data_IF_500766906712
#
_entry.id   IF_500766906712
#
_cell.length_a   1.000
_cell.length_b   1.000
_cell.length_c   1.000
_cell.angle_alpha   90.00
_cell.angle_beta   90.00
_cell.angle_gamma   90.00
#
_symmetry.space_group_name_H-M   'P 1'
#
loop_
_entity.id
_entity.type
_entity.pdbx_description
1 polymer ?
#
# COMPACT_ATOMS: atom_id res chain seq x y z
N UNK A 1 7.56 12.85 -12.73
CA UNK A 1 7.83 13.85 -13.04
C UNK A 1 9.23 14.81 -13.03
N UNK A 2 10.36 14.67 -12.45
CA UNK A 2 11.66 15.78 -12.43
C UNK A 2 12.67 15.17 -13.39
N UNK A 3 12.75 13.93 -13.52
CA UNK A 3 13.85 12.82 -14.25
C UNK A 3 13.67 13.32 -15.89
N UNK A 4 13.01 13.75 -16.66
CA UNK A 4 12.85 14.12 -18.02
C UNK A 4 12.87 15.17 -18.45
N UNK A 5 12.82 16.70 -18.14
CA UNK A 5 12.62 17.58 -18.06
C UNK A 5 13.59 18.38 -19.09
N UNK A 6 14.86 18.03 -19.55
CA UNK A 6 15.87 18.38 -20.62
C UNK A 6 15.86 17.25 -21.54
N UNK A 7 15.07 16.15 -21.56
CA UNK A 7 15.63 15.08 -22.52
C UNK A 7 15.02 15.12 -23.91
N UNK A 8 16.09 15.57 -24.95
CA UNK A 8 15.31 15.66 -27.01
C UNK A 8 15.36 14.03 -27.04
N UNK A 9 13.75 13.73 -26.85
CA UNK A 9 13.48 12.42 -27.56
C UNK A 9 13.42 12.55 -28.62
N UNK A 10 14.29 11.33 -29.54
CA UNK A 10 14.14 11.43 -31.15
C UNK A 10 13.12 10.15 -32.00
N UNK A 11 12.49 10.70 -32.96
CA UNK A 11 11.36 9.76 -33.73
C UNK A 11 12.42 8.57 -33.61
N UNK A 12 11.60 7.34 -33.93
CA UNK A 12 12.75 6.30 -34.11
C UNK A 12 12.78 6.02 -35.77
N UNK A 13 11.35 6.26 -36.14
CA UNK A 13 11.22 6.63 -38.05
C UNK A 13 11.67 7.58 -38.63
N UNK A 14 12.24 8.78 -38.10
CA UNK A 14 12.19 10.13 -38.33
C UNK A 14 11.42 11.10 -38.91
N UNK A 15 10.40 10.21 -39.21
CA UNK A 15 8.71 11.20 -39.75
C UNK A 15 7.88 11.68 -38.86
N UNK A 16 8.04 11.81 -38.16
CA UNK A 16 7.55 12.35 -36.72
C UNK A 16 6.12 11.63 -36.65
N UNK A 17 5.46 10.79 -37.16
CA UNK A 17 4.59 9.96 -37.64
C UNK A 17 4.39 8.71 -37.51
N UNK A 18 5.18 7.77 -36.41
CA UNK A 18 4.54 6.62 -35.70
C UNK A 18 3.19 6.23 -36.12
N UNK A 19 2.82 5.14 -36.50
CA UNK A 19 1.62 4.79 -36.93
C UNK A 19 0.94 4.09 -35.64
N UNK A 20 -0.09 4.77 -35.01
CA UNK A 20 -0.96 4.23 -33.64
C UNK A 20 -1.40 2.28 -34.23
N UNK A 21 -0.27 1.26 -33.32
CA UNK A 21 -0.87 0.01 -33.62
C UNK A 21 0.13 -0.81 -32.97
N UNK A 22 -0.19 -2.06 -33.03
CA UNK A 22 0.66 -3.35 -32.90
C UNK A 22 2.30 -3.33 -33.06
N UNK A 23 2.94 -1.88 -32.51
CA UNK A 23 4.41 -2.28 -32.86
C UNK A 23 5.01 -0.64 -32.53
N UNK A 24 6.33 -0.83 -32.06
CA UNK A 24 6.78 0.75 -31.10
C UNK A 24 6.54 2.29 -31.46
N UNK A 25 5.65 2.32 -31.17
CA UNK A 25 5.40 3.84 -30.31
C UNK A 25 6.44 4.25 -29.88
N UNK A 26 7.43 5.41 -30.21
CA UNK A 26 8.14 6.09 -30.28
C UNK A 26 7.93 6.74 -28.74
N UNK A 27 8.71 7.28 -28.36
CA UNK A 27 8.06 8.30 -27.17
C UNK A 27 8.77 10.00 -27.44
N UNK A 28 8.98 10.35 -28.37
CA UNK A 28 9.00 11.30 -28.99
C UNK A 28 7.40 11.62 -29.78
N UNK A 29 6.62 10.54 -30.41
CA UNK A 29 5.61 10.81 -31.11
C UNK A 29 4.61 10.36 -30.15
N UNK A 30 4.56 9.63 -29.00
CA UNK A 30 3.58 9.45 -27.79
C UNK A 30 3.44 10.66 -27.66
N UNK A 31 4.67 11.28 -26.67
CA UNK A 31 4.58 12.77 -25.85
C UNK A 31 4.17 13.91 -26.63
N UNK A 32 4.20 13.99 -27.99
CA UNK A 32 3.79 14.73 -29.21
C UNK A 32 1.65 14.83 -29.28
N UNK A 33 1.76 13.23 -29.37
CA UNK A 33 0.29 13.27 -29.37
C UNK A 33 -0.67 13.30 -28.20
N UNK A 34 0.19 13.21 -26.71
CA UNK A 34 -0.45 13.37 -25.27
C UNK A 34 -0.78 15.23 -25.10
N UNK A 35 0.19 15.79 -25.71
CA UNK A 35 0.22 17.55 -25.70
C UNK A 35 -0.47 17.60 -26.81
N UNK A 36 -0.92 17.27 -27.87
CA UNK A 36 -2.08 17.70 -29.03
C UNK A 36 -3.39 17.47 -27.95
N UNK A 37 -3.57 16.51 -27.18
CA UNK A 37 -4.43 16.20 -26.58
C UNK A 37 -5.07 16.94 -25.80
N UNK A 38 -4.01 17.17 -25.13
CA UNK A 38 -3.77 18.21 -23.64
C UNK A 38 -4.11 19.75 -23.93
N UNK A 39 -3.87 20.15 -25.30
CA UNK A 39 -3.52 21.84 -25.45
C UNK A 39 -4.78 21.81 -27.07
N UNK A 40 -6.42 21.74 -25.42
CA UNK A 40 -6.98 22.73 -26.42
C UNK A 40 -8.95 21.84 -25.42
N UNK A 41 -8.87 21.28 -24.47
CA UNK A 41 -9.67 20.89 -23.77
C UNK A 41 -9.54 20.85 -22.50
N UNK A 42 -10.37 21.31 -21.23
CA UNK A 42 -10.41 20.70 -20.07
C UNK A 42 -10.58 19.41 -19.66
N UNK A 43 -9.68 19.00 -19.09
CA UNK A 43 -9.94 17.67 -17.93
C UNK A 43 -10.98 17.01 -18.46
N UNK A 44 -11.82 17.36 -17.75
CA UNK A 44 -13.34 17.76 -17.40
C UNK A 44 -14.46 16.68 -18.41
N UNK A 45 -14.03 17.71 -19.93
CA UNK A 45 -14.48 16.86 -20.98
C UNK A 45 -13.89 15.53 -21.80
N UNK A 46 -12.44 15.31 -21.27
CA UNK A 46 -11.53 14.00 -21.90
C UNK A 46 -12.08 12.96 -20.71
N UNK A 47 -12.47 12.76 -19.85
CA UNK A 47 -13.21 11.78 -18.98
C UNK A 47 -14.80 11.67 -19.23
N UNK A 48 -15.30 12.25 -19.99
CA UNK A 48 -16.45 12.16 -20.16
C UNK A 48 -16.74 11.88 -21.30
N UNK A 49 -16.11 11.61 -22.19
CA UNK A 49 -15.87 11.15 -23.79
C UNK A 49 -15.24 9.51 -23.38
N UNK A 50 -14.28 9.34 -22.85
CA UNK A 50 -13.98 8.02 -22.51
C UNK A 50 -15.19 7.04 -21.66
N UNK A 51 -16.23 7.96 -21.26
CA UNK A 51 -17.47 7.30 -20.54
C UNK A 51 -18.27 6.87 -21.67
N UNK A 52 -18.30 7.68 -22.61
CA UNK A 52 -19.47 7.68 -23.51
C UNK A 52 -18.99 6.48 -24.42
N UNK A 53 -17.78 5.99 -25.10
CA UNK A 53 -17.62 4.83 -25.96
C UNK A 53 -17.92 3.55 -25.66
N UNK A 54 -18.07 3.25 -24.23
CA UNK A 54 -18.24 2.12 -23.26
C UNK A 54 -19.60 1.68 -23.33
N UNK A 55 -20.65 2.71 -23.59
CA UNK A 55 -22.14 2.36 -23.36
C UNK A 55 -22.93 1.62 -24.85
N UNK A 56 -22.51 1.79 -26.34
CA UNK A 56 -22.89 1.34 -27.29
C UNK A 56 -22.29 0.09 -27.60
N UNK A 57 -22.55 -1.15 -26.61
CA UNK A 57 -23.28 -2.64 -27.65
C UNK A 57 -23.48 -3.55 -26.44
N UNK A 58 -24.58 -3.86 -25.86
CA UNK A 58 -25.63 -5.19 -25.38
C UNK A 58 -26.93 -4.75 -25.01
N UNK A 59 -28.04 -5.18 -25.94
CA UNK A 59 -29.34 -5.03 -25.21
C UNK A 59 -29.67 -6.86 -26.47
N UNK A 60 -30.29 -7.25 -25.10
CA UNK A 60 -31.19 -8.12 -25.05
C UNK A 60 -30.94 -9.42 -23.81
N UNK A 61 -32.26 -9.77 -23.86
CA UNK A 61 -33.52 -9.89 -23.64
C UNK A 61 -34.23 -10.95 -22.09
N UNK A 62 -35.06 -10.23 -22.07
CA UNK A 62 -35.92 -10.60 -20.40
C UNK A 62 -36.33 -12.28 -20.45
N UNK A 63 -35.96 -12.80 -19.97
CA UNK A 63 -36.71 -14.66 -19.31
C UNK A 63 -37.28 -14.37 -18.40
N UNK A 64 -38.41 -14.98 -18.13
CA UNK A 64 -39.67 -15.03 -16.95
C UNK A 64 -39.55 -16.42 -16.10
N UNK A 65 -39.83 -16.22 -14.63
CA UNK A 65 -40.09 -17.02 -13.88
C UNK A 65 -39.51 -18.49 -13.40
N UNK A 66 -39.40 -18.40 -12.27
CA UNK A 66 -40.26 -19.31 -11.19
C UNK A 66 -39.89 -19.64 -9.91
N UNK A 67 -41.03 -19.15 -9.00
CA UNK A 67 -40.99 -19.25 -7.75
C UNK A 67 -40.97 -20.65 -6.76
N UNK A 68 -40.02 -21.03 -5.91
CA UNK A 68 -40.31 -22.29 -5.06
C UNK A 68 -40.33 -22.00 -3.79
N UNK A 69 -41.06 -22.18 -2.84
CA UNK A 69 -41.22 -21.98 -1.59
C UNK A 69 -40.49 -22.74 -0.48
N UNK A 70 -40.20 -22.17 0.27
CA UNK A 70 -39.33 -23.19 2.04
C UNK A 70 -40.08 -23.78 2.09
N UNK A 71 -39.40 -24.92 3.23
CA UNK A 71 -39.45 -24.26 5.16
C UNK A 71 -38.03 -24.25 5.62
N UNK A 72 -37.68 -23.60 6.17
CA UNK A 72 -37.78 -23.78 7.74
C UNK A 72 -36.67 -24.42 9.13
N UNK A 73 -35.59 -23.72 9.29
CA UNK A 73 -34.87 -23.90 10.60
C UNK A 73 -34.24 -23.04 11.34
N UNK A 74 -34.78 -22.75 11.85
CA UNK A 74 -34.46 -22.05 13.48
C UNK A 74 -32.81 -21.57 13.47
N UNK A 75 -32.78 -20.08 13.81
CA UNK A 75 -33.42 -19.40 15.35
C UNK A 75 -32.22 -19.17 15.69
N UNK A 76 -30.98 -18.63 16.03
CA UNK A 76 -30.51 -17.79 16.55
C UNK A 76 -29.77 -16.61 16.21
N UNK A 77 -30.97 -14.99 16.23
CA UNK A 77 -30.23 -14.15 16.08
C UNK A 77 -29.78 -13.19 17.42
N UNK A 78 -28.21 -13.67 17.28
CA UNK A 78 -27.43 -12.37 17.25
C UNK A 78 -28.42 -11.20 17.41
N UNK A 79 -28.32 -9.88 18.85
CA UNK A 79 -28.42 -8.63 18.17
C UNK A 79 -27.31 -7.95 17.83
N UNK A 80 -26.70 -8.43 17.34
CA UNK A 80 -24.98 -7.85 16.81
C UNK A 80 -25.29 -7.39 15.33
N UNK A 81 -26.52 -8.21 14.49
CA UNK A 81 -26.49 -8.50 12.78
C UNK A 81 -27.33 -7.66 12.14
N UNK A 82 -28.52 -6.65 13.14
CA UNK A 82 -29.02 -5.70 12.30
C UNK A 82 -28.52 -3.82 12.14
N UNK A 83 -27.13 -3.81 13.13
CA UNK A 83 -26.61 -2.64 12.88
C UNK A 83 -25.41 -2.58 12.75
N UNK A 84 -24.66 -3.41 11.69
CA UNK A 84 -23.69 -3.60 10.86
C UNK A 84 -24.05 -2.49 9.81
N UNK A 85 -24.16 -1.19 10.15
CA UNK A 85 -24.32 0.04 9.42
C UNK A 85 -22.92 -0.29 8.40
N UNK A 86 -22.88 -0.09 7.67
CA UNK A 86 -21.77 0.11 6.27
C UNK A 86 -20.34 0.60 7.10
N UNK A 87 -19.65 -0.19 7.71
CA UNK A 87 -18.80 0.98 8.72
C UNK A 87 -17.33 1.06 7.86
N UNK A 88 -17.35 2.31 7.03
CA UNK A 88 -16.85 2.82 6.44
C UNK A 88 -14.90 2.46 6.15
N UNK A 89 -14.62 1.98 4.76
CA UNK A 89 -13.38 1.28 4.84
C UNK A 89 -12.42 1.81 5.54
N UNK A 90 -12.11 3.72 5.40
CA UNK A 90 -11.02 4.07 6.73
C UNK A 90 -11.30 3.77 8.15
N UNK A 91 -12.52 4.09 8.43
CA UNK A 91 -12.80 3.27 10.05
C UNK A 91 -11.95 2.02 10.19
N UNK A 92 -12.42 0.91 9.78
CA UNK A 92 -11.75 -0.23 9.40
C UNK A 92 -10.15 -0.25 9.41
N UNK A 93 -9.72 0.31 8.62
CA UNK A 93 -8.44 0.57 8.22
C UNK A 93 -7.69 1.17 9.75
N UNK A 94 -8.11 2.17 10.33
CA UNK A 94 -7.73 2.80 11.59
C UNK A 94 -8.01 1.75 12.17
N UNK A 95 -8.91 1.04 12.78
CA UNK A 95 -9.12 0.22 13.76
C UNK A 95 -8.11 -1.29 13.48
N UNK A 96 -8.11 -2.31 12.44
CA UNK A 96 -7.06 -3.21 12.10
C UNK A 96 -5.74 -2.24 11.96
N UNK A 97 -5.35 -1.29 11.53
CA UNK A 97 -4.11 -0.73 11.20
C UNK A 97 -3.70 -1.09 13.14
N UNK A 98 -4.42 0.13 13.87
CA UNK A 98 -3.93 0.06 15.71
C UNK A 98 -3.84 -1.43 15.87
N UNK A 99 -4.78 -2.22 15.88
CA UNK A 99 -4.74 -3.89 16.33
C UNK A 99 -3.54 -4.58 15.86
N UNK A 100 -2.89 -4.39 14.72
CA UNK A 100 -2.12 -4.79 14.28
C UNK A 100 -0.59 -4.44 14.57
N UNK A 101 -0.94 -2.58 14.49
CA UNK A 101 0.36 -2.18 15.34
C UNK A 101 0.66 -3.14 17.07
N UNK A 102 -0.33 -3.19 17.93
CA UNK A 102 -0.57 -3.80 19.00
C UNK A 102 -0.33 -4.76 19.18
N UNK A 103 -0.70 -6.42 17.87
CA UNK A 103 -0.11 -7.19 18.26
C UNK A 103 1.65 -7.43 17.99
N UNK A 104 1.99 -6.27 17.07
CA UNK A 104 3.46 -6.25 16.32
C UNK A 104 4.42 -6.08 17.30
N UNK A 105 3.82 -5.07 17.93
CA UNK A 105 4.80 -4.26 19.22
C UNK A 105 5.11 -5.54 20.33
N UNK A 106 3.70 -5.79 20.68
CA UNK A 106 3.88 -6.86 21.93
C UNK A 106 4.22 -7.89 21.45
N UNK A 107 3.99 -8.43 19.98
CA UNK A 107 5.18 -9.61 19.97
C UNK A 107 7.09 -9.31 19.94
N UNK A 108 7.32 -8.23 19.83
CA UNK A 108 8.47 -7.73 19.08
C UNK A 108 9.05 -7.52 20.49
N UNK A 109 8.26 -7.17 21.39
CA UNK A 109 9.22 -6.92 22.94
C UNK A 109 8.71 -8.46 23.93
N UNK A 110 8.16 -9.36 23.47
CA UNK A 110 8.10 -10.30 23.49
C UNK A 110 9.04 -11.85 23.32
N UNK A 111 9.59 -11.58 22.17
CA UNK A 111 10.45 -11.77 21.30
C UNK A 111 12.08 -11.23 21.63
N UNK A 112 12.38 -10.35 22.90
CA UNK A 112 13.31 -9.46 23.09
C UNK A 112 14.26 -10.24 23.84
N UNK A 113 15.26 -10.03 23.48
CA UNK A 113 16.55 -10.38 25.25
C UNK A 113 16.99 -9.79 25.30
N UNK A 114 17.77 -9.38 26.87
CA UNK A 114 16.84 -9.68 27.76
C UNK A 114 15.06 -9.19 27.56
N UNK A 115 14.13 -10.07 28.03
CA UNK A 115 12.77 -9.67 28.63
C UNK A 115 12.76 -7.94 28.70
N UNK A 116 11.63 -7.26 28.45
CA UNK A 116 11.64 -6.48 28.90
C UNK A 116 10.63 -7.23 30.48
N UNK A 117 10.34 -5.91 31.47
CA UNK A 117 9.36 -6.06 32.26
C UNK A 117 7.98 -5.88 32.01
N UNK A 118 6.92 -6.93 32.24
CA UNK A 118 5.58 -6.33 31.79
C UNK A 118 4.70 -5.45 31.72
N UNK A 119 5.16 -4.68 33.06
CA UNK A 119 5.05 -3.47 33.76
C UNK A 119 5.26 -2.05 32.47
N UNK A 120 6.75 -2.10 32.10
CA UNK A 120 7.36 -0.87 31.80
C UNK A 120 7.14 -1.57 30.02
N UNK A 121 6.44 -2.82 29.40
CA UNK A 121 6.43 -2.68 27.92
C UNK A 121 4.89 -2.24 28.48
N UNK A 122 3.65 -2.23 29.30
CA UNK A 122 2.68 -1.85 29.14
C UNK A 122 2.62 0.07 29.20
N UNK A 123 3.87 0.65 30.42
CA UNK A 123 3.73 1.63 30.16
C UNK A 123 4.79 2.69 29.15
N UNK A 124 5.38 2.02 28.04
CA UNK A 124 5.52 2.06 26.95
C UNK A 124 7.28 2.24 27.56
N UNK A 125 7.87 2.00 28.54
CA UNK A 125 8.91 2.47 28.81
C UNK A 125 10.31 1.36 28.52
N UNK A 126 10.58 1.15 27.35
CA UNK A 126 11.24 0.24 26.82
C UNK A 126 11.85 0.93 25.62
N UNK A 127 13.32 1.02 25.08
CA UNK A 127 13.90 1.41 24.56
C UNK A 127 14.02 1.05 23.67
N UNK A 128 14.02 1.42 22.00
CA UNK A 128 14.26 0.90 20.73
C UNK A 128 16.00 1.17 20.55
N UNK A 129 16.22 -0.05 20.24
CA UNK A 129 17.17 -0.77 20.46
C UNK A 129 18.00 -0.76 18.76
N UNK A 130 19.37 -0.66 18.45
CA UNK A 130 20.01 -0.94 17.13
C UNK A 130 19.04 -2.39 16.85
N UNK A 131 18.76 -2.55 15.62
CA UNK A 131 18.26 -3.65 14.82
C UNK A 131 19.67 -4.64 14.58
N UNK A 132 19.50 -5.66 14.95
CA UNK A 132 20.47 -7.40 14.13
C UNK A 132 19.48 -7.94 13.34
N UNK A 133 20.37 -9.22 12.99
CA UNK A 133 19.89 -9.93 12.03
C UNK A 133 18.70 -10.68 12.51
N UNK A 134 18.54 -11.12 13.38
CA UNK A 134 18.09 -11.81 14.06
C UNK A 134 17.08 -11.65 14.74
N UNK A 135 16.47 -9.89 15.24
CA UNK A 135 15.66 -8.91 15.44
C UNK A 135 14.70 -8.99 14.45
N UNK A 136 15.51 -8.87 13.44
CA UNK A 136 14.05 -8.06 11.80
C UNK A 136 13.92 -9.63 11.67
N UNK A 137 14.56 -10.60 11.56
CA UNK A 137 13.82 -11.68 11.06
C UNK A 137 12.76 -12.22 12.02
N UNK A 138 13.34 -11.79 13.94
CA UNK A 138 11.51 -11.90 14.26
C UNK A 138 10.62 -11.47 14.05
N UNK A 139 11.06 -10.18 13.84
CA UNK A 139 9.64 -8.68 13.72
C UNK A 139 8.65 -9.23 12.42
N UNK A 140 9.76 -9.66 11.60
CA UNK A 140 9.34 -10.14 9.91
C UNK A 140 8.35 -11.15 10.30
N UNK A 141 8.27 -12.39 10.71
CA UNK A 141 7.62 -13.68 11.37
C UNK A 141 6.28 -12.88 11.98
N UNK A 142 6.85 -11.89 13.19
CA UNK A 142 5.60 -11.86 13.89
C UNK A 142 4.55 -10.52 12.61
N UNK A 143 5.37 -9.62 11.95
CA UNK A 143 4.66 -8.85 11.36
C UNK A 143 3.96 -9.50 9.72
N UNK A 144 4.62 -10.56 9.35
CA UNK A 144 4.05 -11.35 8.21
C UNK A 144 2.32 -12.13 9.23
N UNK A 145 2.55 -12.38 9.97
CA UNK A 145 1.30 -13.35 10.59
C UNK A 145 0.53 -12.00 10.96
N UNK A 146 0.43 -11.23 11.53
CA UNK A 146 -0.25 -9.65 11.63
C UNK A 146 -0.88 -9.28 10.81
N UNK A 147 0.05 -9.37 8.94
CA UNK A 147 -0.74 -8.62 8.05
C UNK A 147 -1.86 -9.62 7.63
N UNK A 148 -2.05 -10.88 7.72
CA UNK A 148 -3.14 -11.98 7.35
C UNK A 148 -4.21 -11.73 8.01
N UNK A 149 -3.98 -11.40 9.28
CA UNK A 149 -4.69 -10.83 10.30
C UNK A 149 -5.70 -9.18 9.92
N UNK A 150 -4.65 -8.63 9.68
CA UNK A 150 -4.84 -6.92 9.22
C UNK A 150 -6.46 -7.51 7.50
N UNK A 151 -5.56 -7.99 6.70
CA UNK A 151 -6.80 -8.60 5.49
C UNK A 151 -7.79 -8.92 6.00
N UNK A 152 -7.90 -10.36 6.91
CA UNK A 152 -9.37 -10.39 7.31
C UNK A 152 -10.35 -9.33 8.02
N UNK A 153 -9.66 -8.84 9.09
CA UNK A 153 -10.27 -7.46 9.70
C UNK A 153 -10.55 -6.61 8.90
N UNK A 154 -9.68 -5.56 7.93
CA UNK A 154 -10.19 -4.72 6.92
C UNK A 154 -11.00 -5.13 6.23
N UNK A 155 -10.81 -6.16 5.22
CA UNK A 155 -11.56 -6.39 3.64
C UNK A 155 -12.31 -7.40 3.96
N UNK A 156 -13.52 -6.91 3.92
CA UNK A 156 -14.42 -8.41 3.31
C UNK A 156 -14.25 -9.17 2.47
N UNK A 157 -14.51 -10.37 2.62
CA UNK A 157 -14.33 -11.27 1.70
C UNK A 157 -13.01 -11.94 1.57
N UNK A 158 -11.57 -11.02 1.95
CA UNK A 158 -10.53 -11.43 2.23
C UNK A 158 -10.48 -12.97 3.17
N UNK A 159 -11.21 -13.62 3.66
CA UNK A 159 -11.52 -14.28 4.39
C UNK A 159 -11.69 -15.76 3.49
N UNK A 160 -12.32 -15.44 2.30
CA UNK A 160 -13.21 -16.44 1.55
C UNK A 160 -11.67 -16.76 0.31
N UNK A 161 -10.52 -16.33 0.10
CA UNK A 161 -9.78 -16.44 -0.52
C UNK A 161 -9.16 -16.91 -0.72
N UNK A 162 -8.49 -18.29 -1.43
CA UNK A 162 -7.44 -19.41 -1.01
C UNK A 162 -6.22 -18.83 -0.34
N UNK A 163 -5.67 -20.07 0.28
CA UNK A 163 -4.70 -19.49 0.87
C UNK A 163 -3.45 -19.72 0.37
N UNK A 164 -3.29 -19.53 -0.73
CA UNK A 164 -2.08 -19.35 -1.79
C UNK A 164 -2.18 -17.92 -2.04
N UNK A 165 -3.66 -17.53 -2.84
CA UNK A 165 -4.05 -15.81 -3.16
C UNK A 165 -3.27 -14.84 -1.70
N UNK A 166 -4.13 -15.48 -0.69
CA UNK A 166 -3.67 -14.46 0.74
C UNK A 166 -2.49 -14.61 0.91
N UNK A 167 -1.89 -15.24 0.79
CA UNK A 167 0.04 -15.39 0.89
C UNK A 167 0.41 -14.79 -0.13
N UNK A 168 0.26 -14.64 -1.24
CA UNK A 168 0.72 -14.30 -2.64
C UNK A 168 0.36 -12.44 -2.25
N UNK A 169 -0.80 -12.34 -1.87
CA UNK A 169 -1.11 -10.58 -1.72
C UNK A 169 -0.37 -10.05 -0.54
N UNK A 170 -0.27 -10.70 0.60
CA UNK A 170 0.56 -10.29 2.11
C UNK A 170 1.76 -10.05 1.35
N UNK A 171 2.43 -11.18 0.75
CA UNK A 171 3.94 -11.21 0.67
C UNK A 171 4.43 -10.15 0.11
N UNK A 172 3.85 -10.01 -1.44
CA UNK A 172 3.76 -8.39 -2.12
C UNK A 172 3.41 -7.20 -1.77
N UNK A 173 2.58 -6.95 -0.18
CA UNK A 173 2.13 -5.66 0.35
C UNK A 173 3.26 -6.06 1.33
N UNK A 174 3.90 -6.89 1.71
CA UNK A 174 4.51 -6.43 3.12
C UNK A 174 6.15 -5.81 2.77
N UNK A 175 6.64 -5.93 1.64
CA UNK A 175 7.92 -5.20 1.25
C UNK A 175 7.59 -3.88 0.79
N UNK A 176 6.51 -3.19 0.05
CA UNK A 176 6.50 -2.31 0.26
C UNK A 176 6.06 -1.38 1.43
N UNK A 177 4.92 -2.06 2.04
CA UNK A 177 4.36 -1.30 3.45
C UNK A 177 5.78 -1.28 4.16
N UNK A 178 6.49 -2.72 4.66
CA UNK A 178 7.40 -2.70 5.71
C UNK A 178 8.38 -1.03 5.17
N UNK A 179 8.84 -0.60 4.24
CA UNK A 179 9.81 0.52 3.73
C UNK A 179 8.75 2.16 3.91
N UNK A 180 7.21 1.99 3.85
CA UNK A 180 6.57 2.87 3.54
C UNK A 180 6.49 3.17 5.06
N UNK A 181 6.00 2.53 5.55
CA UNK A 181 5.48 2.40 7.50
C UNK A 181 6.87 2.84 8.08
N UNK A 182 7.78 2.03 8.20
CA UNK A 182 9.26 2.59 8.76
C UNK A 182 9.46 4.00 8.40
N UNK A 183 9.72 4.45 7.13
CA UNK A 183 9.69 5.74 6.77
C UNK A 183 8.36 6.73 7.64
N UNK A 184 7.06 6.45 7.61
CA UNK A 184 6.10 7.21 7.93
C UNK A 184 6.38 7.49 9.60
N UNK A 185 6.91 6.45 10.24
CA UNK A 185 6.87 6.37 11.72
C UNK A 185 8.61 7.05 12.25
N UNK A 186 9.49 7.04 11.15
CA UNK A 186 10.83 7.47 11.46
C UNK A 186 10.46 9.29 10.89
N UNK A 187 9.83 9.52 10.46
CA UNK A 187 9.64 10.75 10.22
C UNK A 187 8.72 11.87 11.75
N UNK A 188 7.80 10.72 11.93
CA UNK A 188 7.85 11.40 13.79
C UNK A 188 8.56 11.47 14.75
N UNK A 189 9.44 9.99 14.68
CA UNK A 189 10.49 9.73 15.49
C UNK A 189 11.78 10.30 15.73
N UNK A 190 12.71 10.64 14.88
CA UNK A 190 13.91 10.98 13.96
C UNK A 190 14.01 12.67 13.84
N UNK A 191 12.76 13.06 13.10
CA UNK A 191 12.83 14.53 12.59
C UNK A 191 14.13 14.53 11.88
N UNK A 192 14.67 15.56 11.77
CA UNK A 192 15.80 15.47 10.59
C UNK A 192 17.25 14.31 10.60
N UNK A 193 17.31 13.34 11.66
CA UNK A 193 17.99 12.23 11.19
C UNK A 193 18.02 11.21 10.22
N UNK A 194 17.90 11.78 9.20
CA UNK A 194 17.85 10.72 7.98
C UNK A 194 18.38 9.93 7.78
N UNK A 195 19.61 9.12 8.58
CA UNK A 195 20.21 7.99 8.18
C UNK A 195 19.31 7.07 9.68
N UNK A 196 18.16 7.21 10.67
CA UNK A 196 17.85 6.70 10.75
C UNK A 196 16.25 6.14 10.47
N UNK A 197 15.91 4.86 10.34
CA UNK A 197 14.65 4.24 10.49
C UNK A 197 13.95 3.31 11.16
N UNK A 198 12.80 3.01 10.85
CA UNK A 198 12.58 1.84 12.02
C UNK A 198 12.45 0.19 11.52
N UNK A 199 13.31 -0.46 11.99
CA UNK A 199 13.18 -1.54 11.72
C UNK A 199 12.02 -2.51 12.34
N UNK A 200 11.65 -2.34 13.34
CA UNK A 200 10.27 -2.92 13.94
C UNK A 200 10.10 -1.46 14.55
N UNK A 201 8.77 -2.59 15.54
CA UNK A 201 8.29 -1.39 16.88
C UNK A 201 9.52 -1.00 17.85
N UNK A 202 10.28 -2.29 18.17
CA UNK A 202 11.28 -1.94 19.15
C UNK A 202 12.87 -2.19 18.97
N UNK A 203 13.15 -2.00 17.55
CA UNK A 203 14.20 -1.47 16.64
C UNK A 203 14.53 -0.71 15.71
N UNK A 204 15.48 -0.19 15.18
CA UNK A 204 15.94 0.72 13.96
C UNK A 204 17.33 0.21 13.51
N UNK A 205 17.07 1.18 12.11
CA UNK A 205 18.29 0.61 11.61
C UNK A 205 18.87 2.03 11.09
N UNK A 206 20.49 2.26 11.82
CA UNK A 206 21.08 3.37 11.48
C UNK A 206 21.94 2.75 10.17
N UNK A 207 22.24 4.02 9.75
CA UNK A 207 22.86 4.00 8.49
C UNK A 207 24.13 3.08 8.39
N UNK A 208 25.03 3.12 9.30
CA UNK A 208 26.75 2.82 9.58
C UNK A 208 26.37 1.16 10.14
N UNK A 209 25.02 0.73 10.36
CA UNK A 209 24.92 -0.65 11.01
C UNK A 209 25.57 -1.04 12.25
N UNK A 210 25.16 -1.36 13.01
CA UNK A 210 26.58 -2.14 14.18
C UNK A 210 27.02 -3.03 13.95
N UNK A 211 28.27 -3.36 14.50
CA UNK A 211 29.20 -4.32 13.88
C UNK A 211 28.93 -5.70 13.97
N UNK A 212 27.69 -5.87 15.45
CA UNK A 212 26.88 -7.16 15.10
C UNK A 212 25.89 -7.50 14.77
N UNK A 213 25.24 -6.75 13.93
CA UNK A 213 24.53 -6.62 13.04
C UNK A 213 24.59 -8.40 12.21
N UNK A 214 25.02 -8.58 11.64
CA UNK A 214 24.76 -9.92 10.77
C UNK A 214 25.48 -11.13 12.07
N UNK A 215 25.58 -11.25 13.04
CA UNK A 215 25.91 -11.82 14.11
C UNK A 215 24.97 -12.88 14.02
N UNK A 216 25.00 -14.44 13.80
CA UNK A 216 23.98 -15.47 13.63
C UNK A 216 23.43 -15.66 12.31
N UNK A 217 23.76 -14.98 11.27
CA UNK A 217 23.08 -14.23 10.11
C UNK A 217 24.18 -15.83 9.03
N UNK A 218 23.37 -16.77 8.55
CA UNK A 218 23.84 -17.85 7.47
C UNK A 218 24.45 -17.02 6.26
N UNK A 219 25.49 -16.13 6.06
CA UNK A 219 26.14 -15.46 5.21
C UNK A 219 27.28 -15.78 5.09
N UNK A 220 27.56 -16.22 3.60
CA UNK A 220 29.35 -16.51 3.55
C UNK A 220 29.56 -15.16 3.56
N UNK A 221 29.73 -14.11 3.03
CA UNK A 221 30.86 -12.66 3.22
C UNK A 221 29.85 -12.02 3.71
N UNK A 222 29.44 -12.17 5.24
CA UNK A 222 29.44 -10.87 5.75
C UNK A 222 29.64 -9.25 5.58
N UNK A 223 30.87 -9.24 4.77
CA UNK A 223 31.23 -7.82 4.83
C UNK A 223 31.27 -7.18 3.06
N UNK A 224 30.55 -7.86 2.21
CA UNK A 224 29.60 -7.90 1.31
C UNK A 224 28.45 -7.74 1.73
N UNK A 225 28.16 -8.38 2.43
CA UNK A 225 26.37 -8.45 2.36
C UNK A 225 26.35 -6.89 3.58
N UNK A 226 26.79 -6.70 4.58
CA UNK A 226 26.50 -5.03 5.16
C UNK A 226 27.17 -4.05 3.94
N UNK A 227 28.08 -4.13 3.22
CA UNK A 227 28.27 -2.85 2.05
C UNK A 227 27.10 -2.81 1.43
N UNK A 228 26.12 -4.09 0.73
CA UNK A 228 25.31 -4.05 -0.11
C UNK A 228 24.22 -3.40 0.71
N UNK A 229 24.11 -4.53 1.89
CA UNK A 229 22.98 -3.78 2.81
C UNK A 229 22.52 -2.09 3.22
N UNK A 230 24.25 -1.55 3.29
CA UNK A 230 24.22 -0.09 3.44
C UNK A 230 24.02 0.98 2.57
N UNK A 231 24.32 0.39 1.16
CA UNK A 231 23.85 1.03 -0.07
C UNK A 231 22.74 0.93 -0.21
N UNK A 232 22.16 0.33 -0.26
CA UNK A 232 20.58 0.18 -0.23
C UNK A 232 20.10 1.08 0.90
N UNK A 233 20.67 0.86 1.91
CA UNK A 233 19.95 1.17 3.12
C UNK A 233 20.06 3.29 2.67
N UNK A 234 21.20 3.48 2.33
CA UNK A 234 21.39 4.89 2.64
C UNK A 234 20.83 5.63 1.08
N UNK A 235 20.92 5.03 -0.08
CA UNK A 235 19.95 5.17 -1.21
C UNK A 235 18.39 5.14 -1.07
N UNK A 236 17.78 3.70 -0.82
CA UNK A 236 16.36 3.44 -1.12
C UNK A 236 15.36 4.12 0.18
N UNK A 237 16.37 3.83 1.57
CA UNK A 237 15.06 4.50 2.52
C UNK A 237 15.22 6.10 2.83
N UNK A 238 16.65 6.64 2.52
CA UNK A 238 16.61 8.09 2.58
C UNK A 238 15.80 8.74 1.51
N UNK A 239 15.97 8.48 0.18
CA UNK A 239 14.66 8.66 -0.59
C UNK A 239 13.37 8.92 -0.39
N UNK A 240 13.40 7.44 0.11
CA UNK A 240 11.70 7.45 0.41
C UNK A 240 11.30 8.57 1.42
N UNK A 241 12.19 8.40 3.20
CA UNK A 241 11.64 9.43 3.88
C UNK A 241 11.53 10.68 3.10
N UNK A 242 12.74 11.47 2.12
CA UNK A 242 12.14 12.72 1.76
C UNK A 242 11.12 12.76 0.59
N UNK A 243 10.35 11.62 0.18
CA UNK A 243 9.08 11.68 -0.08
C UNK A 243 8.17 11.37 0.60
N UNK A 244 7.94 10.48 1.45
CA UNK A 244 7.02 11.11 2.82
C UNK A 244 7.26 12.31 4.02
N UNK A 245 8.36 12.69 3.56
CA UNK A 245 8.49 14.05 4.56
C UNK A 245 7.61 15.03 3.67
N UNK A 246 8.15 15.44 2.29
CA UNK A 246 7.60 15.84 1.19
C UNK A 246 6.08 16.16 1.31
N UNK A 247 5.73 14.71 1.17
CA UNK A 247 4.28 14.50 1.02
C UNK A 247 3.23 14.87 2.15
N UNK A 248 3.70 14.84 3.73
CA UNK A 248 3.10 15.65 4.67
C UNK A 248 1.88 14.92 5.13
N UNK A 249 1.96 13.78 4.89
CA UNK A 249 0.56 12.85 5.13
C UNK A 249 -0.09 12.50 6.40
N UNK A 250 -1.16 13.14 6.30
CA UNK A 250 -2.32 12.73 7.09
C UNK A 250 -2.14 11.47 7.67
N UNK A 251 -2.76 11.26 8.44
CA UNK A 251 -2.99 9.67 9.05
C UNK A 251 -4.07 9.04 8.23
N UNK A 252 -5.30 9.59 7.66
CA UNK A 252 -6.27 8.69 6.82
C UNK A 252 -5.54 8.89 5.56
N UNK A 253 -4.73 9.47 4.83
CA UNK A 253 -4.50 9.42 3.84
C UNK A 253 -3.63 8.27 3.70
N UNK A 254 -2.43 8.37 4.90
CA UNK A 254 -1.64 7.20 5.20
C UNK A 254 -1.95 5.88 5.24
N UNK A 255 -3.19 5.41 5.87
CA UNK A 255 -4.14 4.34 5.95
C UNK A 255 -4.46 3.81 4.53
N UNK A 256 -5.28 5.26 3.67
CA UNK A 256 -5.59 5.07 2.28
C UNK A 256 -4.47 4.39 1.28
N UNK A 257 -3.33 4.90 1.74
CA UNK A 257 -2.31 4.40 0.21
C UNK A 257 -1.37 3.07 1.33
N UNK A 258 -1.72 2.96 2.21
CA UNK A 258 -1.98 1.69 2.71
C UNK A 258 -2.75 0.43 1.93
N UNK A 259 -3.80 0.65 2.25
CA UNK A 259 -4.99 -0.07 1.53
C UNK A 259 -4.91 -0.65 0.04
N UNK A 260 -4.39 1.02 -0.66
CA UNK A 260 -3.97 0.76 -2.21
C UNK A 260 -2.61 0.05 -2.83
N UNK A 261 -1.70 0.18 -1.49
CA UNK A 261 -0.74 -0.87 -1.50
C UNK A 261 -1.24 -2.53 -1.24
N UNK A 262 -1.87 -2.59 -0.45
CA UNK A 262 -2.52 -4.30 -0.39
C UNK A 262 -2.80 -4.95 -1.31
N UNK A 263 -3.75 -3.81 -2.15
CA UNK A 263 -4.36 -4.27 -3.24
C UNK A 263 -3.66 -3.93 -4.44
N UNK A 264 -2.16 -3.73 -4.52
CA UNK A 264 -1.49 -3.89 -5.70
C UNK A 264 -1.23 -4.85 -6.48
N UNK A 265 -2.57 -5.48 -6.35
CA UNK A 265 -2.35 -7.01 -7.48
C UNK A 265 -1.65 -7.19 -9.00
N UNK A 266 -1.90 -6.16 -9.56
CA UNK A 266 -1.97 -6.16 -11.01
C UNK A 266 -0.10 -6.96 -11.59
N UNK A 267 -0.64 -8.20 -12.16
CA UNK A 267 0.04 -9.17 -12.53
C UNK A 267 0.87 -9.91 -11.69
N UNK A 268 0.33 -10.10 -10.28
CA UNK A 268 0.61 -11.26 -9.73
C UNK A 268 -0.73 -12.85 -10.07
N UNK A 269 0.28 -13.74 -9.92
CA UNK A 269 -0.29 -15.36 -10.07
C UNK A 269 -1.74 -15.29 -9.07
N UNK A 270 -3.03 -14.53 -9.06
CA UNK A 270 -4.17 -14.75 -8.18
C UNK A 270 -5.06 -15.42 -9.05
N UNK A 271 -6.21 -15.54 -8.42
CA UNK A 271 -7.90 -16.28 -9.19
C UNK A 271 -8.67 -15.25 -9.13
N UNK A 272 -9.37 -14.95 -10.02
CA UNK A 272 -10.01 -13.92 -10.82
C UNK A 272 -11.40 -13.44 -9.30
N UNK A 273 -11.55 -14.31 -8.49
CA UNK A 273 -12.47 -14.00 -7.27
C UNK A 273 -11.22 -12.53 -6.34
N UNK A 274 -9.60 -13.01 -6.12
CA UNK A 274 -9.01 -11.90 -5.72
C UNK A 274 -8.76 -11.07 -6.32
N UNK A 275 -8.51 -11.07 -7.75
CA UNK A 275 -8.40 -9.75 -8.53
C UNK A 275 -9.84 -9.12 -8.59
N UNK A 276 -11.19 -9.42 -8.74
CA UNK A 276 -12.17 -8.67 -8.53
C UNK A 276 -12.59 -8.14 -7.35
N UNK A 277 -12.15 -9.16 -6.45
CA UNK A 277 -12.24 -8.77 -4.86
C UNK A 277 -10.82 -7.19 -4.40
N UNK A 278 -9.62 -7.28 -5.04
CA UNK A 278 -8.88 -6.42 -5.23
C UNK A 278 -9.56 -5.10 -5.45
N UNK A 279 -9.98 -5.47 -7.03
CA UNK A 279 -10.91 -3.78 -7.74
C UNK A 279 -11.57 -3.25 -7.38
N UNK A 280 -12.43 -4.07 -5.94
CA UNK A 280 -13.85 -3.51 -5.14
C UNK A 280 -13.18 -2.69 -4.41
N UNK A 281 -12.33 -3.23 -3.44
CA UNK A 281 -11.73 -2.59 -2.35
C UNK A 281 -11.04 -1.46 -2.92
N UNK A 282 -10.27 -1.56 -3.65
CA UNK A 282 -9.42 0.00 -4.24
C UNK A 282 -10.49 0.99 -4.30
N UNK A 283 -11.50 0.78 -5.28
CA UNK A 283 -12.45 1.16 -5.24
C UNK A 283 -13.42 2.28 -4.22
N UNK A 284 -13.54 1.13 -3.61
CA UNK A 284 -14.62 1.86 -2.13
C UNK A 284 -13.23 3.07 -1.65
N UNK A 285 -11.94 2.50 -1.30
CA UNK A 285 -10.81 3.60 -0.37
C UNK A 285 -10.86 4.46 -1.49
N UNK A 286 -10.74 4.74 -2.70
CA UNK A 286 -10.84 5.97 -3.51
C UNK A 286 -12.06 6.51 -3.26
N UNK A 287 -13.21 6.05 -3.35
CA UNK A 287 -14.40 6.83 -3.07
C UNK A 287 -14.85 7.16 -1.83
N UNK A 288 -14.02 6.64 -0.64
CA UNK A 288 -14.44 7.15 0.43
C UNK A 288 -12.81 8.40 0.85
N UNK A 289 -11.54 8.43 0.13
CA UNK A 289 -10.58 9.25 -0.29
C UNK A 289 -11.00 10.35 -0.57
N UNK A 290 -12.02 10.43 -1.61
CA UNK A 290 -13.00 11.24 -2.37
C UNK A 290 -13.70 12.18 -1.00
N UNK A 291 -14.65 11.64 -0.38
CA UNK A 291 -15.01 11.96 0.56
C UNK A 291 -14.55 12.81 1.42
N UNK A 292 -13.49 11.99 1.57
CA UNK A 292 -12.40 12.61 2.95
C UNK A 292 -12.15 13.95 2.27
N UNK A 293 -11.74 14.16 1.08
CA UNK A 293 -11.13 15.40 0.81
C UNK A 293 -12.01 16.37 0.54
N UNK A 294 -13.47 16.17 0.27
CA UNK A 294 -14.04 17.27 0.00
C UNK A 294 -15.14 17.69 1.22
N UNK A 295 -15.36 16.76 1.55
CA UNK A 295 -16.16 17.22 2.81
C UNK A 295 -15.71 17.01 4.53
N UNK A 296 -14.87 16.09 4.55
CA UNK A 296 -14.12 16.62 5.97
C UNK A 296 -12.79 18.11 5.75
N UNK A 297 -12.05 17.99 4.38
CA UNK A 297 -11.17 18.65 4.29
C UNK A 297 -11.56 20.16 3.37
N UNK A 298 -12.74 20.25 2.91
CA UNK A 298 -13.41 21.07 2.13
C UNK A 298 -11.98 21.45 1.30
N UNK A 299 -11.73 20.64 0.24
CA UNK A 299 -11.01 20.70 -0.98
C UNK A 299 -11.50 20.48 -2.04
N UNK A 300 -11.94 21.21 -3.19
CA UNK A 300 -12.82 21.75 -4.17
C UNK A 300 -11.81 20.81 -5.16
N UNK A 301 -10.49 21.27 -5.10
CA UNK A 301 -9.57 20.45 -6.23
C UNK A 301 -8.60 19.51 -5.70
N UNK A 302 -8.41 18.55 -5.40
CA UNK A 302 -8.00 17.56 -4.34
C UNK A 302 -7.12 16.79 -5.39
N UNK A 303 -7.11 16.99 -6.57
CA UNK A 303 -6.46 16.39 -7.89
C UNK A 303 -5.01 16.03 -7.46
N UNK A 304 -4.48 17.27 -7.37
CA UNK A 304 -2.75 17.37 -7.52
C UNK A 304 -2.18 16.30 -5.78
N UNK A 305 -3.48 16.22 -4.77
CA UNK A 305 -2.90 15.77 -3.74
C UNK A 305 -3.29 14.11 -3.91
N UNK A 306 -4.32 13.78 -4.19
CA UNK A 306 -4.84 12.29 -4.84
C UNK A 306 -3.06 11.64 -5.95
N UNK A 307 -2.90 12.29 -6.79
CA UNK A 307 -1.87 12.33 -7.60
C UNK A 307 -0.14 12.54 -6.90
N UNK A 308 -0.07 13.26 -5.60
CA UNK A 308 0.61 13.09 -5.09
C UNK A 308 0.73 11.65 -4.09
N UNK A 309 -0.37 11.09 -3.37
CA UNK A 309 -0.91 9.82 -3.05
C UNK A 309 -0.54 8.66 -3.27
N UNK A 310 -1.12 8.72 -4.63
CA UNK A 310 -0.60 7.55 -5.63
C UNK A 310 0.44 7.39 -6.26
N UNK A 311 1.13 9.11 -5.99
CA UNK A 311 2.53 8.69 -6.47
C UNK A 311 3.75 7.71 -5.73
N UNK A 312 3.13 7.75 -4.72
CA UNK A 312 3.65 6.88 -3.28
C UNK A 312 3.73 5.47 -3.29
N UNK A 313 3.01 4.69 -4.31
CA UNK A 313 2.45 3.55 -4.79
C UNK A 313 3.62 2.74 -5.93
N UNK A 314 4.50 3.80 -6.38
CA UNK A 314 5.38 3.73 -7.18
C UNK A 314 7.14 3.45 -6.69
#
# INVERSE_FOLDING_TARGET
FRRSRNRKYVCRSGSDRCSIGEGINCRKCRMRELERKLEGKPIGELLREQSAERNTDNAQPAFVRQSRTSPSSLGNSSPFAEDAKKTLILERLRQGYRSMCDSRITGELNARVPPIHPSDAVEGKYDILPATYRSIDAANRIFLTALLQFGSVVFPGFDGLTRDDKWTIVTNFFRRFRAFEAGYRAEKAFGREMQKTFAGFTSYFDGNMPANFFDGCPVIDAKEAKRVMEDKFNRDYHTSRMHLHTANLRHDEFLAVLALMFWSTDGLPINDDATHLSQTCREAVLKELHGYFRDELGLDDYAARLGALLMLLQ
#
